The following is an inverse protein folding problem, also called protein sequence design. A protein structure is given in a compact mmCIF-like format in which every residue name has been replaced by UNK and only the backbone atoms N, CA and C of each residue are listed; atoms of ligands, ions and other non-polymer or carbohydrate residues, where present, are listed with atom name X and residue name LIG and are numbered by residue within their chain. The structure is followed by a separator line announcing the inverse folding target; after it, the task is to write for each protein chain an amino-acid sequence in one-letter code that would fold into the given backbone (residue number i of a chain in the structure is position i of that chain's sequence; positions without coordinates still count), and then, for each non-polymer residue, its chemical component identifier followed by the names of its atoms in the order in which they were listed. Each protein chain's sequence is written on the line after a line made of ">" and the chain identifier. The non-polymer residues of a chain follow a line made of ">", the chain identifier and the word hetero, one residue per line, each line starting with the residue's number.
data_IF_104827011382
#
_entry.id   IF_104827011382
#
_cell.length_a   1.000
_cell.length_b   1.000
_cell.length_c   1.000
_cell.angle_alpha   90.00
_cell.angle_beta   90.00
_cell.angle_gamma   90.00
#
_symmetry.space_group_name_H-M   'P 1'
#
loop_
_entity.id
_entity.type
_entity.pdbx_description
1 polymer ?
2 polymer ?
3 non-polymer ?
4 non-polymer ?
5 non-polymer ?
6 non-polymer ?
7 non-polymer ?
8 non-polymer ?
9 water ?
#
# COMPACT_ATOMS: atom_id res chain seq x y z
N UNK A 1 2.07 13.40 -20.61
CA UNK A 1 1.55 13.44 -19.24
C UNK A 1 2.21 14.54 -18.41
N UNK A 2 1.45 15.02 -17.41
CA UNK A 2 1.88 16.05 -16.47
C UNK A 2 2.08 15.49 -15.07
N UNK A 3 2.07 14.17 -14.92
CA UNK A 3 1.99 13.53 -13.62
C UNK A 3 3.37 13.20 -13.07
N UNK A 4 3.52 13.35 -11.75
CA UNK A 4 4.73 12.92 -11.08
C UNK A 4 4.73 11.41 -10.93
N UNK A 5 5.86 10.81 -11.22
CA UNK A 5 6.10 9.39 -10.97
C UNK A 5 7.23 9.29 -9.95
N UNK A 6 7.23 8.19 -9.22
CA UNK A 6 8.26 8.04 -8.21
C UNK A 6 8.65 6.58 -8.06
N UNK A 7 9.88 6.35 -7.61
CA UNK A 7 10.36 5.04 -7.23
C UNK A 7 10.97 5.14 -5.84
N UNK A 8 10.71 4.12 -5.01
CA UNK A 8 11.20 4.07 -3.64
C UNK A 8 11.62 2.65 -3.30
N UNK A 9 12.70 2.51 -2.58
CA UNK A 9 12.90 1.31 -1.78
C UNK A 9 12.58 1.66 -0.34
N UNK A 10 11.89 0.74 0.33
CA UNK A 10 11.53 0.93 1.72
C UNK A 10 12.08 -0.25 2.52
N UNK A 11 12.59 0.07 3.72
CA UNK A 11 13.06 -0.91 4.69
C UNK A 11 12.38 -0.73 6.04
N UNK A 12 12.18 -1.85 6.72
CA UNK A 12 11.69 -1.88 8.08
C UNK A 12 12.62 -2.83 8.85
N UNK A 13 13.29 -2.31 9.89
CA UNK A 13 14.17 -3.10 10.76
C UNK A 13 13.61 -3.10 12.17
N UNK A 14 13.49 -4.27 12.79
CA UNK A 14 13.21 -4.37 14.21
C UNK A 14 14.39 -5.02 14.91
N UNK A 15 14.88 -4.35 15.96
CA UNK A 15 15.96 -4.88 16.79
C UNK A 15 15.36 -5.17 18.15
N UNK A 16 15.33 -6.45 18.54
CA UNK A 16 14.71 -6.81 19.80
C UNK A 16 15.72 -6.79 20.95
N UNK A 17 16.94 -7.19 20.62
CA UNK A 17 18.06 -7.23 21.59
C UNK A 17 19.36 -7.33 20.78
N UNK A 18 20.49 -7.53 21.42
CA UNK A 18 21.79 -7.50 20.72
C UNK A 18 22.04 -8.76 19.88
N UNK A 19 21.25 -9.81 20.09
CA UNK A 19 21.47 -11.08 19.34
C UNK A 19 20.28 -11.38 18.42
N UNK A 20 19.26 -10.52 18.37
CA UNK A 20 18.09 -10.86 17.55
C UNK A 20 17.51 -9.62 16.88
N UNK A 21 17.38 -9.69 15.56
CA UNK A 21 16.73 -8.63 14.79
C UNK A 21 16.17 -9.25 13.52
N UNK A 22 15.24 -8.53 12.89
CA UNK A 22 14.69 -8.96 11.60
C UNK A 22 14.35 -7.75 10.76
N UNK A 23 14.27 -7.97 9.44
CA UNK A 23 14.07 -6.86 8.52
C UNK A 23 13.31 -7.24 7.27
N UNK A 24 12.90 -6.20 6.55
CA UNK A 24 12.13 -6.35 5.32
C UNK A 24 12.36 -5.17 4.38
N UNK A 25 12.63 -5.44 3.11
CA UNK A 25 12.81 -4.38 2.15
C UNK A 25 12.04 -4.68 0.87
N UNK A 26 11.66 -3.61 0.17
CA UNK A 26 10.92 -3.79 -1.09
C UNK A 26 11.07 -2.57 -1.98
N UNK A 27 10.75 -2.75 -3.26
CA UNK A 27 10.78 -1.67 -4.24
C UNK A 27 9.40 -1.39 -4.80
N UNK A 28 9.09 -0.10 -4.97
CA UNK A 28 7.76 0.39 -5.32
C UNK A 28 7.85 1.45 -6.40
N UNK A 29 7.13 1.24 -7.51
CA UNK A 29 6.96 2.23 -8.57
C UNK A 29 5.59 2.88 -8.36
N UNK A 30 5.58 4.09 -7.83
CA UNK A 30 4.36 4.73 -7.31
C UNK A 30 3.81 3.83 -6.21
N UNK A 31 2.57 3.36 -6.29
CA UNK A 31 2.00 2.48 -5.28
C UNK A 31 2.05 1.02 -5.70
N UNK A 32 2.74 0.70 -6.78
CA UNK A 32 2.85 -0.66 -7.28
C UNK A 32 4.14 -1.31 -6.79
N UNK A 33 4.03 -2.45 -6.14
CA UNK A 33 5.23 -3.16 -5.73
C UNK A 33 5.86 -3.85 -6.93
N UNK A 34 7.13 -3.55 -7.16
CA UNK A 34 7.82 -4.09 -8.30
C UNK A 34 9.02 -4.93 -7.92
N UNK A 35 9.49 -4.85 -6.66
CA UNK A 35 10.63 -5.65 -6.20
C UNK A 35 10.45 -6.13 -4.77
N UNK A 36 11.02 -7.30 -4.50
CA UNK A 36 11.28 -7.74 -3.15
C UNK A 36 12.77 -8.01 -2.90
N UNK A 37 13.04 -8.48 -1.70
CA UNK A 37 14.41 -8.80 -1.28
C UNK A 37 14.40 -10.14 -0.58
N UNK A 38 15.12 -11.11 -1.14
CA UNK A 38 15.33 -12.39 -0.48
C UNK A 38 16.50 -12.25 0.49
N UNK A 39 16.20 -12.34 1.79
CA UNK A 39 17.15 -11.96 2.83
C UNK A 39 18.18 -13.05 3.12
N UNK A 40 17.82 -14.32 2.93
CA UNK A 40 18.79 -15.39 3.15
C UNK A 40 19.95 -15.30 2.14
N UNK A 41 19.62 -15.17 0.85
CA UNK A 41 20.64 -15.11 -0.20
C UNK A 41 21.07 -13.70 -0.55
N UNK A 42 20.54 -12.69 0.15
CA UNK A 42 20.77 -11.29 -0.16
C UNK A 42 20.63 -10.97 -1.63
N UNK A 43 19.46 -11.24 -2.24
CA UNK A 43 19.31 -10.93 -3.66
C UNK A 43 17.96 -10.28 -3.92
N UNK A 44 17.87 -9.64 -5.08
CA UNK A 44 16.65 -8.94 -5.48
C UNK A 44 15.66 -9.95 -6.06
N UNK A 45 14.39 -9.82 -5.67
CA UNK A 45 13.30 -10.58 -6.27
C UNK A 45 12.59 -9.67 -7.26
N UNK A 46 12.61 -10.04 -8.54
CA UNK A 46 11.95 -9.28 -9.59
C UNK A 46 10.53 -9.81 -9.77
N UNK A 47 9.54 -8.98 -9.44
CA UNK A 47 8.13 -9.39 -9.44
C UNK A 47 7.50 -9.44 -10.83
N UNK A 48 8.00 -8.68 -11.80
CA UNK A 48 7.39 -8.61 -13.12
C UNK A 48 8.40 -8.88 -14.22
N UNK A 49 7.88 -9.26 -15.37
CA UNK A 49 8.70 -9.47 -16.56
C UNK A 49 9.53 -8.22 -16.89
N UNK A 50 9.00 -7.03 -16.62
CA UNK A 50 9.74 -5.80 -16.93
C UNK A 50 10.51 -5.23 -15.72
N UNK A 51 10.70 -5.99 -14.64
CA UNK A 51 11.26 -5.43 -13.41
C UNK A 51 12.77 -5.16 -13.48
N UNK A 52 13.51 -5.70 -14.45
CA UNK A 52 14.91 -5.27 -14.53
C UNK A 52 15.07 -3.85 -15.07
N UNK A 53 14.01 -3.26 -15.63
CA UNK A 53 14.02 -1.86 -16.00
C UNK A 53 15.12 -1.44 -16.96
N UNK A 54 15.44 -2.29 -17.94
CA UNK A 54 16.51 -2.03 -18.91
C UNK A 54 17.90 -1.89 -18.26
N UNK A 55 18.07 -2.29 -17.00
CA UNK A 55 19.41 -2.40 -16.44
C UNK A 55 20.07 -3.72 -16.85
N UNK A 56 21.38 -3.68 -17.02
CA UNK A 56 22.12 -4.90 -17.33
C UNK A 56 22.22 -5.78 -16.08
N UNK A 57 22.33 -7.08 -16.31
CA UNK A 57 22.52 -7.98 -15.19
C UNK A 57 23.75 -7.62 -14.38
N UNK A 58 24.71 -6.91 -15.00
CA UNK A 58 25.92 -6.52 -14.32
C UNK A 58 25.65 -5.42 -13.29
N UNK A 59 24.96 -4.34 -13.70
CA UNK A 59 24.62 -3.29 -12.75
C UNK A 59 23.75 -3.85 -11.62
N UNK A 60 22.89 -4.80 -11.94
CA UNK A 60 21.96 -5.32 -10.94
C UNK A 60 22.68 -6.17 -9.90
N UNK A 61 23.57 -7.07 -10.34
CA UNK A 61 24.34 -7.84 -9.37
C UNK A 61 25.27 -6.94 -8.55
N UNK A 62 25.76 -5.84 -9.15
CA UNK A 62 26.53 -4.88 -8.38
C UNK A 62 25.68 -4.12 -7.36
N UNK A 63 24.42 -3.82 -7.70
CA UNK A 63 23.51 -3.23 -6.71
C UNK A 63 23.22 -4.21 -5.60
N UNK A 64 22.97 -5.48 -5.93
CA UNK A 64 22.77 -6.47 -4.89
C UNK A 64 23.95 -6.54 -3.94
N UNK A 65 25.17 -6.49 -4.51
CA UNK A 65 26.39 -6.50 -3.69
C UNK A 65 26.45 -5.27 -2.79
N UNK A 66 26.15 -4.09 -3.36
CA UNK A 66 26.16 -2.85 -2.60
C UNK A 66 25.15 -2.89 -1.45
N UNK A 67 23.95 -3.41 -1.71
CA UNK A 67 22.93 -3.54 -0.66
C UNK A 67 23.37 -4.51 0.42
N UNK A 68 24.04 -5.60 0.03
CA UNK A 68 24.56 -6.53 1.02
C UNK A 68 25.59 -5.86 1.94
N UNK A 69 26.55 -5.14 1.36
CA UNK A 69 27.50 -4.42 2.21
C UNK A 69 26.79 -3.43 3.11
N UNK A 70 25.80 -2.71 2.56
CA UNK A 70 25.07 -1.70 3.34
C UNK A 70 24.34 -2.32 4.52
N UNK A 71 23.68 -3.46 4.31
CA UNK A 71 22.97 -4.15 5.40
C UNK A 71 23.95 -4.61 6.47
N UNK A 72 25.06 -5.23 6.05
CA UNK A 72 26.09 -5.65 7.01
C UNK A 72 26.53 -4.49 7.89
N UNK A 73 26.99 -3.40 7.25
CA UNK A 73 27.52 -2.29 8.01
C UNK A 73 26.49 -1.62 8.89
N UNK A 74 25.28 -1.43 8.37
CA UNK A 74 24.20 -0.82 9.14
C UNK A 74 23.94 -1.60 10.42
N UNK A 75 23.73 -2.92 10.32
CA UNK A 75 23.39 -3.67 11.52
C UNK A 75 24.58 -3.70 12.48
N UNK A 76 25.81 -3.81 11.96
CA UNK A 76 26.99 -3.87 12.83
C UNK A 76 27.14 -2.60 13.65
N UNK A 77 26.98 -1.44 13.02
CA UNK A 77 27.08 -0.18 13.75
C UNK A 77 25.96 -0.03 14.77
N UNK A 78 24.71 -0.24 14.32
CA UNK A 78 23.59 -0.05 15.23
C UNK A 78 23.73 -0.98 16.42
N UNK A 79 24.28 -2.18 16.21
CA UNK A 79 24.37 -3.11 17.33
C UNK A 79 25.52 -2.75 18.25
N UNK A 80 26.67 -2.34 17.70
CA UNK A 80 27.75 -1.81 18.53
C UNK A 80 27.26 -0.71 19.47
N UNK A 81 26.47 0.24 18.96
CA UNK A 81 26.06 1.34 19.84
C UNK A 81 24.86 0.98 20.71
N UNK A 82 23.99 0.10 20.27
CA UNK A 82 22.82 -0.22 21.06
C UNK A 82 23.09 -1.30 22.08
N UNK A 83 24.16 -2.09 21.91
CA UNK A 83 24.49 -3.09 22.91
C UNK A 83 25.03 -2.43 24.18
N UNK A 84 25.88 -1.41 24.02
CA UNK A 84 26.32 -0.61 25.15
C UNK A 84 25.16 0.12 25.80
N UNK A 85 24.37 0.84 25.00
CA UNK A 85 23.14 1.48 25.45
C UNK A 85 21.95 0.55 25.19
N UNK A 86 21.88 -0.51 26.01
CA UNK A 86 20.91 -1.58 25.78
C UNK A 86 19.51 -1.30 26.32
N UNK A 87 19.29 -0.15 26.96
CA UNK A 87 17.95 0.20 27.43
C UNK A 87 17.00 0.60 26.31
N UNK A 88 17.51 0.71 25.07
CA UNK A 88 16.69 1.12 23.93
C UNK A 88 15.82 -0.02 23.36
N UNK A 89 16.17 -1.29 23.60
CA UNK A 89 15.46 -2.43 23.00
C UNK A 89 14.09 -2.61 23.63
N UNK A 90 13.08 -3.00 22.86
CA UNK A 90 13.06 -3.26 21.40
C UNK A 90 12.75 -2.02 20.56
N UNK A 91 13.36 -1.81 19.39
CA UNK A 91 13.03 -0.61 18.63
C UNK A 91 12.95 -0.92 17.13
N UNK A 92 12.23 -0.05 16.42
CA UNK A 92 11.91 -0.22 15.01
C UNK A 92 12.37 1.00 14.19
N UNK A 93 13.12 0.75 13.11
CA UNK A 93 13.58 1.77 12.18
C UNK A 93 12.83 1.61 10.86
N UNK A 94 12.31 2.73 10.33
CA UNK A 94 11.74 2.80 8.99
C UNK A 94 12.64 3.64 8.10
N UNK A 95 12.93 3.14 6.89
CA UNK A 95 13.69 3.88 5.90
C UNK A 95 12.89 3.94 4.60
N UNK A 96 12.85 5.12 3.99
CA UNK A 96 12.26 5.31 2.69
C UNK A 96 13.21 6.15 1.84
N UNK A 97 13.80 5.55 0.81
CA UNK A 97 14.74 6.24 -0.06
C UNK A 97 14.23 6.13 -1.49
N UNK A 98 14.54 7.12 -2.33
CA UNK A 98 14.07 7.08 -3.71
C UNK A 98 13.99 8.47 -4.34
N UNK A 99 13.17 8.59 -5.37
CA UNK A 99 13.17 9.77 -6.21
C UNK A 99 11.82 10.00 -6.88
N UNK A 100 11.56 11.29 -7.13
CA UNK A 100 10.36 11.76 -7.80
C UNK A 100 10.77 12.50 -9.07
N UNK A 101 9.99 12.33 -10.14
CA UNK A 101 10.23 13.01 -11.41
C UNK A 101 9.10 14.00 -11.60
N UNK A 102 9.40 15.30 -11.47
CA UNK A 102 8.39 16.33 -11.65
C UNK A 102 8.06 16.52 -13.13
N UNK A 103 7.03 17.32 -13.39
CA UNK A 103 6.41 17.33 -14.71
C UNK A 103 7.37 17.78 -15.80
N UNK A 104 8.27 18.70 -15.49
CA UNK A 104 9.27 19.13 -16.45
C UNK A 104 10.55 18.31 -16.54
N UNK A 105 10.65 17.19 -15.82
CA UNK A 105 11.83 16.36 -15.84
C UNK A 105 12.84 16.61 -14.73
N UNK A 106 12.55 17.51 -13.80
CA UNK A 106 13.47 17.78 -12.70
C UNK A 106 13.46 16.65 -11.68
N UNK A 107 14.58 15.98 -11.44
CA UNK A 107 14.60 14.90 -10.44
C UNK A 107 14.66 15.44 -9.01
N UNK A 108 14.10 14.67 -8.09
CA UNK A 108 14.17 15.04 -6.67
C UNK A 108 14.45 13.79 -5.85
N UNK A 109 15.56 13.82 -5.09
CA UNK A 109 15.97 12.73 -4.22
C UNK A 109 15.31 12.80 -2.85
N UNK A 110 15.25 11.63 -2.20
CA UNK A 110 14.57 11.43 -0.93
C UNK A 110 15.29 10.37 -0.12
N UNK A 111 15.59 10.67 1.14
CA UNK A 111 16.07 9.63 2.07
C UNK A 111 15.59 9.98 3.49
N UNK A 112 14.42 9.48 3.86
CA UNK A 112 13.85 9.75 5.16
C UNK A 112 13.94 8.51 6.05
N UNK A 113 14.01 8.77 7.37
CA UNK A 113 14.16 7.74 8.40
C UNK A 113 13.27 8.09 9.57
N UNK A 114 12.69 7.07 10.19
CA UNK A 114 11.85 7.21 11.37
C UNK A 114 12.25 6.17 12.40
N UNK A 115 12.06 6.54 13.68
CA UNK A 115 12.37 5.71 14.83
C UNK A 115 11.10 5.57 15.65
N UNK A 116 10.70 4.33 15.92
CA UNK A 116 9.42 3.97 16.52
C UNK A 116 8.28 4.84 15.98
N UNK A 117 8.30 5.04 14.66
CA UNK A 117 7.25 5.76 13.96
C UNK A 117 7.32 7.27 14.04
N UNK A 118 8.45 7.85 14.44
CA UNK A 118 8.62 9.30 14.55
C UNK A 118 9.73 9.74 13.60
N UNK A 119 9.57 10.90 12.96
CA UNK A 119 10.62 11.39 12.07
C UNK A 119 11.93 11.49 12.85
N UNK A 120 12.99 10.83 12.38
CA UNK A 120 14.29 10.93 13.02
C UNK A 120 15.23 11.86 12.27
N UNK A 121 15.30 11.72 10.96
CA UNK A 121 16.22 12.53 10.18
C UNK A 121 15.83 12.42 8.72
N UNK A 122 16.58 13.13 7.88
CA UNK A 122 16.41 13.08 6.44
C UNK A 122 17.70 13.56 5.78
N UNK A 123 17.73 13.53 4.47
CA UNK A 123 18.91 13.92 3.68
C UNK A 123 18.44 15.06 2.78
N UNK A 124 18.80 16.29 3.17
CA UNK A 124 18.42 17.50 2.44
C UNK A 124 19.61 17.95 1.60
N UNK A 125 19.46 17.87 0.27
CA UNK A 125 20.52 18.25 -0.66
C UNK A 125 21.80 17.44 -0.41
N UNK A 126 22.69 17.92 0.46
CA UNK A 126 23.89 17.15 0.81
C UNK A 126 24.10 16.96 2.31
N UNK A 127 23.15 17.38 3.14
CA UNK A 127 23.35 17.37 4.58
C UNK A 127 22.33 16.46 5.23
N UNK A 128 22.82 15.58 6.11
CA UNK A 128 21.93 14.86 7.00
C UNK A 128 21.35 15.84 8.01
N UNK A 129 20.03 15.91 8.08
CA UNK A 129 19.29 16.90 8.86
C UNK A 129 18.42 16.17 9.88
N UNK A 130 18.61 16.40 11.18
CA UNK A 130 17.71 15.80 12.18
C UNK A 130 16.33 16.43 12.11
N UNK A 131 15.41 15.82 12.83
CA UNK A 131 14.06 16.32 12.96
C UNK A 131 13.94 17.15 14.24
N UNK A 132 12.94 18.04 14.32
CA UNK A 132 12.72 18.74 15.59
C UNK A 132 12.43 17.80 16.75
N UNK A 133 11.57 16.81 16.55
CA UNK A 133 11.34 15.84 17.59
C UNK A 133 12.61 15.07 17.93
N UNK A 134 12.79 14.80 19.22
CA UNK A 134 13.91 14.05 19.80
C UNK A 134 15.23 14.81 19.76
N UNK A 135 15.70 15.21 18.58
CA UNK A 135 17.08 15.68 18.46
C UNK A 135 18.01 14.60 18.98
N UNK A 136 19.07 15.03 19.68
CA UNK A 136 20.00 14.15 20.42
C UNK A 136 20.42 12.91 19.63
N UNK A 137 19.67 11.81 19.77
CA UNK A 137 19.85 10.64 18.92
C UNK A 137 19.92 11.05 17.45
N UNK A 138 18.94 11.82 16.99
CA UNK A 138 18.92 12.36 15.64
C UNK A 138 20.19 13.16 15.34
N UNK A 139 20.51 14.12 16.22
CA UNK A 139 21.74 14.90 16.08
C UNK A 139 22.99 14.02 16.07
N UNK A 140 23.01 12.97 16.91
CA UNK A 140 24.13 12.05 16.97
C UNK A 140 24.32 11.32 15.65
N UNK A 141 23.27 10.65 15.17
CA UNK A 141 23.32 9.92 13.91
C UNK A 141 23.69 10.88 12.78
N UNK A 142 23.15 12.10 12.81
CA UNK A 142 23.40 13.07 11.74
C UNK A 142 24.85 13.51 11.71
N UNK A 143 25.44 13.84 12.86
CA UNK A 143 26.87 14.13 12.91
C UNK A 143 27.69 12.92 12.46
N UNK A 144 27.34 11.74 12.96
CA UNK A 144 27.98 10.49 12.54
C UNK A 144 28.08 10.40 11.01
N UNK A 145 26.96 10.64 10.33
CA UNK A 145 26.94 10.50 8.88
C UNK A 145 27.59 11.69 8.17
N UNK A 146 27.49 12.89 8.75
CA UNK A 146 28.01 14.10 8.11
C UNK A 146 29.54 14.11 8.10
N UNK A 147 30.18 13.67 9.20
CA UNK A 147 31.62 13.83 9.32
C UNK A 147 32.40 12.53 9.57
N UNK A 148 31.75 11.45 10.00
CA UNK A 148 32.44 10.22 10.39
C UNK A 148 32.18 9.04 9.47
N UNK A 149 31.56 9.25 8.30
CA UNK A 149 31.29 8.17 7.35
C UNK A 149 31.65 8.61 5.95
N UNK A 150 32.59 7.86 5.35
CA UNK A 150 33.34 8.19 4.14
C UNK A 150 32.46 8.54 2.94
N UNK A 151 32.80 7.98 1.78
CA UNK A 151 32.00 8.12 0.59
C UNK A 151 30.59 7.54 0.70
N UNK A 152 30.16 7.20 1.92
CA UNK A 152 28.80 6.72 2.12
C UNK A 152 27.80 7.79 1.66
N UNK A 153 27.97 9.00 2.17
CA UNK A 153 27.03 10.07 1.80
C UNK A 153 27.14 10.43 0.32
N UNK A 154 28.35 10.36 -0.24
CA UNK A 154 28.54 10.59 -1.66
C UNK A 154 27.76 9.56 -2.49
N UNK A 155 27.89 8.29 -2.11
CA UNK A 155 27.22 7.23 -2.83
C UNK A 155 25.70 7.35 -2.71
N UNK A 156 25.21 7.72 -1.53
CA UNK A 156 23.77 7.90 -1.36
C UNK A 156 23.25 9.02 -2.25
N UNK A 157 23.98 10.15 -2.29
CA UNK A 157 23.60 11.25 -3.17
C UNK A 157 23.54 10.78 -4.63
N UNK A 158 24.59 10.10 -5.10
CA UNK A 158 24.60 9.63 -6.47
C UNK A 158 23.46 8.64 -6.75
N UNK A 159 23.10 7.83 -5.74
CA UNK A 159 22.10 6.77 -5.93
C UNK A 159 20.69 7.35 -6.02
N UNK A 160 20.35 8.27 -5.12
CA UNK A 160 18.99 8.78 -5.17
C UNK A 160 18.81 9.82 -6.26
N UNK A 161 19.90 10.43 -6.76
CA UNK A 161 19.78 11.54 -7.71
C UNK A 161 20.16 11.18 -9.15
N UNK A 162 20.85 10.07 -9.39
CA UNK A 162 21.14 9.73 -10.78
C UNK A 162 20.71 8.29 -11.10
N UNK A 163 21.12 7.34 -10.27
CA UNK A 163 20.75 5.94 -10.53
C UNK A 163 19.25 5.73 -10.45
N UNK A 164 18.60 6.32 -9.45
CA UNK A 164 17.16 6.14 -9.27
C UNK A 164 16.32 6.70 -10.41
N UNK A 165 16.45 7.96 -10.84
CA UNK A 165 15.63 8.42 -11.98
C UNK A 165 15.84 7.59 -13.25
N UNK A 166 17.07 7.17 -13.48
CA UNK A 166 17.39 6.38 -14.66
C UNK A 166 16.71 5.02 -14.61
N UNK A 167 16.62 4.43 -13.40
CA UNK A 167 15.94 3.15 -13.21
C UNK A 167 14.42 3.32 -13.28
N UNK A 168 13.88 4.36 -12.66
CA UNK A 168 12.47 4.73 -12.83
C UNK A 168 12.06 4.75 -14.31
N UNK A 169 12.77 5.54 -15.12
CA UNK A 169 12.40 5.68 -16.52
C UNK A 169 12.62 4.38 -17.29
N UNK A 170 13.71 3.65 -17.00
CA UNK A 170 13.86 2.35 -17.62
C UNK A 170 12.75 1.38 -17.29
N UNK A 171 12.24 1.42 -16.04
CA UNK A 171 11.12 0.56 -15.66
C UNK A 171 9.88 0.93 -16.46
N UNK A 172 9.59 2.23 -16.56
CA UNK A 172 8.40 2.66 -17.29
C UNK A 172 8.48 2.24 -18.76
N UNK A 173 9.64 2.41 -19.40
CA UNK A 173 9.76 2.02 -20.80
C UNK A 173 9.73 0.50 -20.96
N UNK A 174 10.33 -0.25 -20.03
CA UNK A 174 10.37 -1.71 -20.16
C UNK A 174 8.99 -2.32 -20.08
N UNK A 175 8.09 -1.69 -19.35
CA UNK A 175 6.76 -2.24 -19.26
C UNK A 175 5.70 -1.36 -19.88
N UNK A 176 5.96 -0.77 -21.04
CA UNK A 176 5.05 0.25 -21.55
C UNK A 176 3.67 -0.33 -21.82
N UNK A 177 3.60 -1.58 -22.24
CA UNK A 177 2.29 -2.15 -22.55
C UNK A 177 1.47 -2.37 -21.30
N UNK A 178 2.13 -2.66 -20.18
CA UNK A 178 1.44 -2.68 -18.90
C UNK A 178 1.14 -1.26 -18.41
N UNK A 179 2.13 -0.37 -18.53
CA UNK A 179 2.00 1.00 -18.02
C UNK A 179 0.81 1.71 -18.66
N UNK A 180 0.59 1.51 -19.95
CA UNK A 180 -0.37 2.33 -20.69
C UNK A 180 -1.68 1.61 -21.00
N UNK A 181 -1.93 0.47 -20.37
CA UNK A 181 -3.13 -0.31 -20.63
C UNK A 181 -4.36 0.35 -20.00
N UNK A 182 -5.52 0.04 -20.58
CA UNK A 182 -6.82 0.45 -20.08
C UNK A 182 -7.57 -0.80 -19.66
N UNK A 183 -8.19 -0.77 -18.48
CA UNK A 183 -8.96 -1.93 -18.03
C UNK A 183 -10.32 -1.45 -17.57
N UNK A 184 -11.34 -2.03 -18.20
CA UNK A 184 -12.74 -1.61 -17.93
C UNK A 184 -13.21 -2.05 -16.57
N UNK A 185 -13.84 -1.15 -15.82
CA UNK A 185 -14.47 -1.53 -14.54
C UNK A 185 -15.78 -2.28 -14.75
N UNK A 186 -16.15 -3.06 -13.75
CA UNK A 186 -17.52 -3.57 -13.65
C UNK A 186 -18.12 -3.01 -12.37
N UNK A 187 -19.45 -2.82 -12.39
CA UNK A 187 -20.15 -2.21 -11.25
C UNK A 187 -21.31 -3.10 -10.80
N UNK A 188 -21.70 -2.96 -9.54
CA UNK A 188 -22.91 -3.60 -9.04
C UNK A 188 -23.42 -2.85 -7.82
N UNK A 189 -24.65 -3.15 -7.43
CA UNK A 189 -25.31 -2.46 -6.34
C UNK A 189 -25.56 -3.40 -5.16
N UNK A 190 -25.62 -2.82 -3.96
CA UNK A 190 -25.98 -3.58 -2.77
C UNK A 190 -26.59 -2.64 -1.75
N UNK A 191 -27.19 -3.22 -0.72
CA UNK A 191 -27.61 -2.46 0.45
C UNK A 191 -26.45 -2.35 1.44
N UNK A 192 -26.49 -1.30 2.24
CA UNK A 192 -25.51 -1.14 3.28
C UNK A 192 -26.15 -1.23 4.66
N UNK A 193 -25.36 -0.97 5.70
CA UNK A 193 -25.92 -0.93 7.06
C UNK A 193 -27.04 0.09 7.14
N UNK A 194 -28.09 -0.29 7.84
CA UNK A 194 -29.28 0.55 7.95
C UNK A 194 -28.89 1.89 8.59
N UNK A 195 -29.18 3.02 7.96
CA UNK A 195 -28.89 4.31 8.62
C UNK A 195 -29.90 4.68 9.73
N UNK A 196 -31.02 3.97 9.83
CA UNK A 196 -32.06 4.29 10.77
C UNK A 196 -33.38 3.73 10.31
N UNK A 197 -34.39 3.73 11.18
CA UNK A 197 -35.71 3.21 10.77
C UNK A 197 -36.28 4.08 9.67
N UNK A 198 -36.90 3.43 8.68
CA UNK A 198 -37.42 4.15 7.53
C UNK A 198 -36.40 4.74 6.58
N UNK A 199 -35.15 4.23 6.60
CA UNK A 199 -34.06 4.76 5.81
C UNK A 199 -33.25 3.60 5.23
N UNK A 200 -32.67 3.85 4.06
CA UNK A 200 -31.87 2.90 3.33
C UNK A 200 -30.48 3.49 3.06
N UNK A 201 -29.54 2.59 2.86
CA UNK A 201 -28.19 2.93 2.48
C UNK A 201 -27.90 2.20 1.19
N UNK A 202 -27.72 2.94 0.11
CA UNK A 202 -27.45 2.38 -1.21
C UNK A 202 -25.94 2.36 -1.43
N UNK A 203 -25.43 1.28 -2.00
CA UNK A 203 -24.01 1.14 -2.26
C UNK A 203 -23.83 0.78 -3.72
N UNK A 204 -22.89 1.46 -4.37
CA UNK A 204 -22.44 1.15 -5.72
C UNK A 204 -20.98 0.73 -5.61
N UNK A 205 -20.66 -0.48 -6.07
CA UNK A 205 -19.31 -1.00 -6.12
C UNK A 205 -18.80 -0.86 -7.55
N UNK A 206 -17.57 -0.34 -7.68
CA UNK A 206 -16.90 -0.17 -8.98
C UNK A 206 -15.53 -0.81 -8.87
N UNK A 207 -15.27 -1.84 -9.66
CA UNK A 207 -14.07 -2.64 -9.41
C UNK A 207 -13.41 -3.05 -10.71
N UNK A 208 -12.08 -3.13 -10.66
CA UNK A 208 -11.27 -3.65 -11.75
C UNK A 208 -10.83 -2.63 -12.78
N UNK A 209 -10.93 -1.34 -12.48
CA UNK A 209 -10.54 -0.29 -13.43
C UNK A 209 -9.08 0.10 -13.26
N UNK A 210 -8.45 0.42 -14.40
CA UNK A 210 -7.12 0.97 -14.46
C UNK A 210 -7.04 1.81 -15.74
N UNK A 211 -6.48 3.01 -15.68
CA UNK A 211 -5.83 3.66 -14.52
C UNK A 211 -6.81 4.20 -13.46
N UNK A 212 -6.25 4.86 -12.44
CA UNK A 212 -6.92 5.23 -11.20
C UNK A 212 -8.01 6.30 -11.34
N UNK A 213 -7.89 7.27 -12.23
CA UNK A 213 -8.94 8.31 -12.34
C UNK A 213 -10.29 7.73 -12.77
N UNK A 214 -11.33 8.10 -12.02
CA UNK A 214 -12.67 7.51 -12.17
C UNK A 214 -13.68 8.52 -11.64
N UNK A 215 -14.87 8.52 -12.21
CA UNK A 215 -15.97 9.33 -11.69
C UNK A 215 -17.18 8.45 -11.36
N UNK A 216 -17.69 8.53 -10.13
CA UNK A 216 -18.80 7.68 -9.69
C UNK A 216 -19.77 8.53 -8.88
N UNK A 217 -21.05 8.53 -9.29
CA UNK A 217 -22.04 9.33 -8.57
C UNK A 217 -23.38 8.64 -8.52
N UNK A 218 -24.10 8.84 -7.42
CA UNK A 218 -25.54 8.61 -7.41
C UNK A 218 -26.27 9.80 -8.02
N UNK A 219 -27.26 9.50 -8.86
CA UNK A 219 -28.01 10.45 -9.66
C UNK A 219 -29.51 10.22 -9.52
N UNK A 220 -30.26 11.29 -9.64
CA UNK A 220 -31.66 11.19 -10.04
C UNK A 220 -31.78 11.99 -11.34
N UNK A 221 -31.88 11.29 -12.47
CA UNK A 221 -31.84 11.96 -13.77
C UNK A 221 -30.46 12.57 -14.01
N UNK A 222 -30.40 13.89 -14.10
CA UNK A 222 -29.14 14.59 -14.20
C UNK A 222 -28.79 15.32 -12.90
N UNK A 223 -29.69 15.32 -11.93
CA UNK A 223 -29.34 15.81 -10.60
C UNK A 223 -28.35 14.84 -9.96
N UNK A 224 -27.09 15.25 -9.86
CA UNK A 224 -26.18 14.55 -8.97
C UNK A 224 -26.67 14.69 -7.55
N UNK A 225 -26.69 13.60 -6.81
CA UNK A 225 -27.13 13.63 -5.42
C UNK A 225 -25.96 14.06 -4.55
N UNK A 226 -26.12 15.21 -3.87
CA UNK A 226 -25.03 15.83 -3.12
C UNK A 226 -24.56 14.97 -1.96
N UNK A 227 -25.40 14.05 -1.50
CA UNK A 227 -25.07 13.21 -0.37
C UNK A 227 -24.12 12.07 -0.65
N UNK A 228 -23.83 11.78 -1.93
CA UNK A 228 -22.94 10.66 -2.24
C UNK A 228 -21.66 10.78 -1.43
N UNK A 229 -21.24 9.65 -0.85
CA UNK A 229 -19.99 9.57 -0.10
C UNK A 229 -19.06 8.59 -0.81
N UNK A 230 -17.86 9.04 -1.15
CA UNK A 230 -16.88 8.19 -1.77
C UNK A 230 -15.96 7.60 -0.71
N UNK A 231 -15.63 6.32 -0.87
CA UNK A 231 -14.68 5.67 0.00
C UNK A 231 -13.27 5.81 -0.52
N UNK A 232 -12.35 5.15 0.17
CA UNK A 232 -10.99 5.11 -0.35
C UNK A 232 -10.93 4.27 -1.61
N UNK A 233 -10.16 4.73 -2.58
CA UNK A 233 -9.87 3.90 -3.75
C UNK A 233 -8.90 2.81 -3.33
N UNK A 234 -9.42 1.55 -3.21
CA UNK A 234 -8.70 0.43 -2.63
C UNK A 234 -8.07 -0.40 -3.73
N UNK A 235 -6.94 -1.04 -3.44
CA UNK A 235 -6.25 -1.81 -4.47
C UNK A 235 -6.75 -3.25 -4.55
N UNK A 236 -6.88 -3.72 -5.80
CA UNK A 236 -7.16 -5.10 -6.11
C UNK A 236 -5.87 -5.86 -6.38
N UNK A 237 -5.96 -7.17 -6.32
CA UNK A 237 -4.87 -7.98 -6.84
C UNK A 237 -4.74 -7.75 -8.36
N UNK A 238 -3.49 -7.69 -8.82
CA UNK A 238 -3.17 -7.52 -10.24
C UNK A 238 -3.41 -6.10 -10.75
N UNK A 239 -3.13 -5.09 -9.92
CA UNK A 239 -3.00 -3.75 -10.40
C UNK A 239 -4.27 -2.98 -10.69
N UNK A 240 -5.46 -3.52 -10.40
CA UNK A 240 -6.66 -2.72 -10.64
C UNK A 240 -7.13 -2.05 -9.34
N UNK A 241 -8.20 -1.27 -9.47
CA UNK A 241 -8.70 -0.45 -8.38
C UNK A 241 -10.15 -0.82 -8.04
N UNK A 242 -10.57 -0.46 -6.82
CA UNK A 242 -11.91 -0.72 -6.32
C UNK A 242 -12.41 0.52 -5.59
N UNK A 243 -13.73 0.72 -5.59
CA UNK A 243 -14.35 1.94 -5.04
C UNK A 243 -15.79 1.67 -4.66
N UNK A 244 -16.20 2.20 -3.51
CA UNK A 244 -17.59 2.24 -3.06
C UNK A 244 -18.12 3.68 -3.09
N UNK A 245 -19.33 3.86 -3.60
CA UNK A 245 -20.10 5.09 -3.42
C UNK A 245 -21.42 4.75 -2.71
N UNK A 246 -21.67 5.39 -1.57
CA UNK A 246 -22.84 5.11 -0.76
C UNK A 246 -23.73 6.35 -0.68
N UNK A 247 -25.00 6.11 -0.41
CA UNK A 247 -25.99 7.19 -0.32
C UNK A 247 -27.09 6.78 0.65
N UNK A 248 -27.45 7.67 1.57
CA UNK A 248 -28.52 7.42 2.53
C UNK A 248 -29.81 8.10 2.05
N UNK A 249 -30.93 7.37 2.06
CA UNK A 249 -32.19 7.92 1.56
C UNK A 249 -33.35 7.37 2.37
N UNK A 250 -34.38 8.19 2.55
CA UNK A 250 -35.63 7.68 3.11
C UNK A 250 -36.28 6.72 2.12
N UNK A 251 -36.82 5.61 2.62
CA UNK A 251 -37.61 4.77 1.72
C UNK A 251 -38.88 5.52 1.33
N UNK A 252 -39.26 5.41 0.06
CA UNK A 252 -40.21 6.31 -0.55
C UNK A 252 -39.58 7.37 -1.41
N UNK A 253 -38.29 7.62 -1.24
CA UNK A 253 -37.52 8.50 -2.12
C UNK A 253 -36.38 7.78 -2.79
N UNK A 254 -36.37 6.45 -2.78
CA UNK A 254 -35.31 5.70 -3.40
C UNK A 254 -35.57 5.37 -4.85
N UNK A 255 -36.82 5.43 -5.30
CA UNK A 255 -37.11 5.07 -6.68
C UNK A 255 -36.62 6.13 -7.64
N UNK A 256 -35.96 5.69 -8.72
CA UNK A 256 -35.41 6.58 -9.72
C UNK A 256 -33.94 6.90 -9.56
N UNK A 257 -33.33 6.51 -8.45
CA UNK A 257 -31.93 6.73 -8.18
C UNK A 257 -31.07 5.73 -8.94
N UNK A 258 -29.98 6.21 -9.55
CA UNK A 258 -29.09 5.34 -10.30
C UNK A 258 -27.64 5.71 -10.02
N UNK A 259 -26.77 4.73 -10.21
CA UNK A 259 -25.33 4.87 -10.11
C UNK A 259 -24.78 5.08 -11.52
N UNK A 260 -23.91 6.08 -11.67
CA UNK A 260 -23.26 6.39 -12.94
C UNK A 260 -21.75 6.33 -12.78
N UNK A 261 -21.10 5.68 -13.75
CA UNK A 261 -19.66 5.43 -13.74
C UNK A 261 -19.06 5.95 -15.04
N UNK A 262 -18.06 6.84 -14.92
CA UNK A 262 -17.26 7.37 -16.02
C UNK A 262 -15.80 6.98 -15.84
N UNK A 263 -15.21 6.40 -16.89
CA UNK A 263 -13.82 5.98 -16.84
C UNK A 263 -13.21 6.05 -18.24
N UNK A 264 -11.88 6.27 -18.28
CA UNK A 264 -11.17 6.46 -19.56
C UNK A 264 -11.35 5.28 -20.50
N UNK A 265 -11.54 4.08 -19.96
CA UNK A 265 -11.65 2.89 -20.79
C UNK A 265 -13.01 2.75 -21.46
N UNK A 266 -14.00 3.59 -21.15
CA UNK A 266 -15.39 3.31 -21.49
C UNK A 266 -15.83 3.91 -22.82
N UNK A 267 -14.94 4.62 -23.52
CA UNK A 267 -15.22 5.17 -24.85
C UNK A 267 -16.54 5.94 -24.85
N UNK A 268 -16.69 6.82 -23.86
CA UNK A 268 -17.86 7.64 -23.73
C UNK A 268 -19.11 6.95 -23.19
N UNK A 269 -19.22 5.63 -23.29
CA UNK A 269 -20.43 4.89 -22.90
C UNK A 269 -20.38 4.53 -21.41
N UNK A 270 -20.97 5.40 -20.58
CA UNK A 270 -20.95 5.27 -19.11
C UNK A 270 -21.74 4.03 -18.64
N UNK A 271 -21.39 3.56 -17.46
CA UNK A 271 -22.12 2.45 -16.82
C UNK A 271 -23.24 3.04 -15.97
N UNK A 272 -24.46 2.55 -16.16
CA UNK A 272 -25.61 3.03 -15.40
C UNK A 272 -26.34 1.86 -14.77
N UNK A 273 -26.60 1.97 -13.46
CA UNK A 273 -27.35 0.94 -12.74
C UNK A 273 -28.44 1.59 -11.91
N UNK A 274 -29.70 1.20 -12.13
CA UNK A 274 -30.84 1.72 -11.37
C UNK A 274 -31.07 0.88 -10.12
N UNK A 275 -31.24 1.55 -8.99
CA UNK A 275 -31.61 0.88 -7.75
C UNK A 275 -32.97 0.18 -7.87
N UNK A 276 -33.00 -1.14 -7.68
CA UNK A 276 -34.25 -1.89 -7.69
C UNK A 276 -34.77 -2.16 -6.29
N UNK A 277 -33.95 -2.73 -5.43
CA UNK A 277 -34.29 -2.89 -4.03
C UNK A 277 -35.54 -3.74 -3.84
N UNK A 278 -36.37 -3.32 -2.91
CA UNK A 278 -37.62 -4.00 -2.63
C UNK A 278 -38.77 -3.46 -3.48
N UNK A 279 -38.46 -2.66 -4.52
CA UNK A 279 -39.49 -2.04 -5.37
C UNK A 279 -40.18 -3.09 -6.25
N UNK A 280 -39.42 -4.02 -6.80
CA UNK A 280 -39.90 -5.00 -7.76
C UNK A 280 -40.38 -6.24 -7.01
N UNK A 281 -41.60 -6.74 -7.29
CA UNK A 281 -42.19 -7.89 -6.58
C UNK A 281 -41.37 -9.16 -6.70
N UNK B 1 5.66 7.06 19.84
CA UNK B 1 4.55 7.33 18.93
C UNK B 1 3.33 6.56 19.35
N UNK B 2 2.22 7.28 19.50
CA UNK B 2 0.99 6.66 19.98
C UNK B 2 0.63 5.47 19.11
N UNK B 3 0.36 4.34 19.75
CA UNK B 3 -0.11 3.18 19.02
C UNK B 3 -1.35 3.53 18.21
N UNK B 4 -1.43 3.00 16.99
CA UNK B 4 -2.58 3.18 16.10
C UNK B 4 -3.18 1.81 15.78
N UNK B 5 -4.47 1.72 15.88
CA UNK B 5 -5.21 0.48 15.66
C UNK B 5 -5.44 0.29 14.15
N UNK B 6 -5.43 -0.95 13.65
CA UNK B 6 -5.63 -1.14 12.21
C UNK B 6 -7.06 -0.86 11.75
N UNK B 7 -7.18 -0.19 10.61
CA UNK B 7 -8.41 -0.18 9.85
C UNK B 7 -8.41 -1.40 8.92
N UNK B 8 -9.54 -2.11 8.90
CA UNK B 8 -9.72 -3.34 8.13
C UNK B 8 -10.87 -3.14 7.14
N UNK B 9 -10.60 -3.28 5.84
CA UNK B 9 -11.62 -3.17 4.80
C UNK B 9 -11.63 -4.43 3.94
N UNK B 10 -12.80 -5.05 3.78
CA UNK B 10 -12.94 -6.37 3.13
C UNK B 10 -13.86 -6.21 1.92
N UNK B 11 -13.44 -6.74 0.77
CA UNK B 11 -14.17 -6.50 -0.47
C UNK B 11 -13.79 -7.52 -1.52
N UNK B 12 -14.69 -7.80 -2.45
CA UNK B 12 -14.41 -8.77 -3.50
C UNK B 12 -14.14 -8.09 -4.82
N UNK B 13 -13.38 -8.79 -5.67
CA UNK B 13 -13.09 -8.31 -7.01
C UNK B 13 -14.34 -8.24 -7.88
N UNK B 14 -15.24 -9.22 -7.74
CA UNK B 14 -16.38 -9.44 -8.61
C UNK B 14 -17.65 -9.58 -7.78
N UNK B 15 -18.82 -9.36 -8.40
CA UNK B 15 -20.07 -9.60 -7.66
C UNK B 15 -20.15 -11.06 -7.23
N UNK B 16 -20.59 -11.27 -5.99
CA UNK B 16 -20.77 -12.60 -5.44
C UNK B 16 -21.69 -13.42 -6.35
N UNK B 17 -21.15 -14.50 -6.91
CA UNK B 17 -21.88 -15.36 -7.84
C UNK B 17 -21.64 -16.79 -7.35
N UNK B 18 -22.67 -17.38 -6.74
CA UNK B 18 -22.51 -18.67 -6.08
C UNK B 18 -22.10 -19.75 -7.07
N UNK B 19 -20.91 -20.32 -6.85
CA UNK B 19 -20.32 -21.20 -7.84
C UNK B 19 -19.63 -20.44 -8.96
N UNK B 20 -18.74 -19.51 -8.63
CA UNK B 20 -17.97 -18.79 -9.65
C UNK B 20 -16.67 -18.30 -9.03
N UNK B 21 -15.58 -18.42 -9.78
CA UNK B 21 -14.29 -17.96 -9.30
C UNK B 21 -14.34 -16.47 -9.00
N UNK B 22 -13.71 -16.08 -7.90
CA UNK B 22 -13.79 -14.74 -7.40
C UNK B 22 -12.57 -14.52 -6.52
N UNK B 23 -12.28 -13.26 -6.22
CA UNK B 23 -11.17 -12.92 -5.34
C UNK B 23 -11.70 -12.18 -4.13
N UNK B 24 -11.25 -12.60 -2.96
CA UNK B 24 -11.53 -11.92 -1.70
C UNK B 24 -10.29 -11.11 -1.30
N UNK B 25 -10.51 -9.84 -0.95
CA UNK B 25 -9.47 -8.91 -0.55
C UNK B 25 -9.71 -8.40 0.86
N UNK B 26 -8.61 -8.18 1.60
CA UNK B 26 -8.61 -7.55 2.91
C UNK B 26 -7.47 -6.54 2.97
N UNK B 27 -7.82 -5.26 3.11
CA UNK B 27 -6.87 -4.16 3.21
C UNK B 27 -6.78 -3.68 4.65
N UNK B 28 -5.59 -3.76 5.24
CA UNK B 28 -5.37 -3.44 6.65
C UNK B 28 -4.32 -2.34 6.72
N UNK B 29 -4.70 -1.17 7.24
CA UNK B 29 -3.82 -0.01 7.14
C UNK B 29 -3.90 0.83 8.41
N UNK B 30 -2.94 1.75 8.51
CA UNK B 30 -2.93 2.74 9.57
C UNK B 30 -2.51 2.25 10.94
N UNK B 31 -1.87 1.08 11.03
CA UNK B 31 -1.48 0.52 12.31
C UNK B 31 -0.02 0.82 12.63
N UNK B 32 0.28 0.86 13.93
CA UNK B 32 1.65 0.96 14.46
C UNK B 32 1.60 0.52 15.92
N UNK B 33 2.54 -0.34 16.37
CA UNK B 33 3.69 -0.92 15.65
C UNK B 33 3.36 -1.97 14.58
N UNK B 34 4.38 -2.53 13.95
CA UNK B 34 4.22 -3.34 12.75
C UNK B 34 3.86 -4.79 13.01
N UNK B 35 3.96 -5.29 14.23
CA UNK B 35 3.63 -6.68 14.48
C UNK B 35 2.12 -6.86 14.45
N UNK B 36 1.66 -7.91 13.78
CA UNK B 36 0.24 -8.04 13.48
C UNK B 36 -0.03 -9.47 13.02
N UNK B 37 -1.26 -9.92 13.25
CA UNK B 37 -1.73 -11.19 12.72
C UNK B 37 -2.94 -10.92 11.85
N UNK B 38 -2.80 -11.13 10.54
CA UNK B 38 -3.93 -11.05 9.61
C UNK B 38 -4.17 -12.45 9.08
N UNK B 39 -5.43 -12.87 9.08
CA UNK B 39 -5.77 -14.13 8.44
C UNK B 39 -7.08 -13.95 7.66
N UNK B 40 -7.22 -14.71 6.59
CA UNK B 40 -8.49 -14.84 5.88
C UNK B 40 -9.12 -16.13 6.36
N UNK B 41 -10.39 -16.05 6.77
CA UNK B 41 -11.14 -17.17 7.32
C UNK B 41 -12.19 -17.65 6.33
N UNK B 42 -12.27 -18.97 6.16
CA UNK B 42 -13.42 -19.61 5.51
C UNK B 42 -14.10 -20.51 6.54
N UNK B 43 -15.29 -20.13 6.98
CA UNK B 43 -16.01 -20.88 8.03
C UNK B 43 -15.17 -20.96 9.31
N UNK B 44 -14.68 -19.81 9.76
CA UNK B 44 -13.88 -19.76 10.98
C UNK B 44 -12.50 -20.39 10.91
N UNK B 45 -12.14 -21.01 9.77
CA UNK B 45 -10.87 -21.71 9.62
C UNK B 45 -9.90 -20.90 8.75
N UNK B 46 -8.64 -20.86 9.16
CA UNK B 46 -7.64 -20.05 8.49
C UNK B 46 -7.32 -20.63 7.11
N UNK B 47 -7.38 -19.78 6.10
CA UNK B 47 -6.99 -20.15 4.74
C UNK B 47 -5.47 -20.05 4.61
N UNK B 48 -4.87 -21.06 3.96
CA UNK B 48 -3.42 -21.14 3.81
C UNK B 48 -2.95 -20.65 2.46
N UNK B 49 -3.67 -21.03 1.42
CA UNK B 49 -3.48 -20.49 0.08
C UNK B 49 -3.86 -19.02 0.10
N UNK B 50 -2.94 -18.15 0.47
CA UNK B 50 -3.21 -16.72 0.56
C UNK B 50 -2.00 -15.99 -0.02
N UNK B 51 -2.22 -14.75 -0.43
CA UNK B 51 -1.17 -13.86 -0.88
C UNK B 51 -1.25 -12.55 -0.11
N UNK B 52 -0.10 -11.94 0.13
CA UNK B 52 -0.07 -10.65 0.81
C UNK B 52 1.06 -9.81 0.22
N UNK B 53 0.88 -8.50 0.27
CA UNK B 53 1.94 -7.58 -0.07
C UNK B 53 3.05 -7.62 0.99
N UNK B 54 4.25 -7.23 0.58
CA UNK B 54 5.30 -7.01 1.56
C UNK B 54 4.93 -5.78 2.39
N UNK B 55 5.45 -5.74 3.61
CA UNK B 55 5.10 -4.68 4.53
C UNK B 55 5.47 -3.32 3.97
N UNK B 56 4.56 -2.36 4.08
CA UNK B 56 4.79 -1.01 3.58
C UNK B 56 4.15 0.00 4.53
N UNK B 57 4.57 1.25 4.41
CA UNK B 57 4.06 2.30 5.30
C UNK B 57 3.77 3.58 4.52
N UNK B 58 2.79 4.33 5.03
CA UNK B 58 2.39 5.59 4.43
C UNK B 58 3.37 6.70 4.80
N UNK B 59 2.99 7.97 4.63
CA UNK B 59 3.92 9.05 4.93
C UNK B 59 3.91 9.40 6.41
N UNK B 60 2.79 9.21 7.07
CA UNK B 60 2.75 9.31 8.54
C UNK B 60 3.40 8.10 9.21
N UNK B 61 4.07 7.25 8.44
CA UNK B 61 4.82 6.08 8.89
C UNK B 61 3.95 4.96 9.44
N UNK B 62 2.62 5.05 9.35
CA UNK B 62 1.82 3.90 9.73
C UNK B 62 1.80 2.85 8.61
N UNK B 63 1.63 1.59 8.98
CA UNK B 63 1.86 0.48 8.07
C UNK B 63 0.57 0.06 7.38
N UNK B 64 0.72 -0.71 6.29
CA UNK B 64 -0.44 -1.24 5.58
C UNK B 64 -0.06 -2.51 4.81
N UNK B 65 -1.06 -3.40 4.67
CA UNK B 65 -0.96 -4.69 4.02
C UNK B 65 -2.22 -4.96 3.21
N UNK B 66 -2.04 -5.46 1.98
CA UNK B 66 -3.12 -6.04 1.17
C UNK B 66 -3.03 -7.57 1.20
N UNK B 67 -4.13 -8.23 1.57
CA UNK B 67 -4.29 -9.68 1.53
C UNK B 67 -5.32 -10.07 0.48
N UNK B 68 -5.10 -11.19 -0.20
CA UNK B 68 -6.17 -11.68 -1.08
C UNK B 68 -6.04 -13.18 -1.28
N UNK B 69 -7.17 -13.79 -1.66
CA UNK B 69 -7.19 -15.21 -2.01
C UNK B 69 -8.29 -15.45 -3.04
N UNK B 70 -8.03 -16.38 -3.96
CA UNK B 70 -9.04 -16.80 -4.93
C UNK B 70 -9.94 -17.86 -4.31
N UNK B 71 -11.23 -17.77 -4.59
CA UNK B 71 -12.20 -18.61 -3.90
C UNK B 71 -13.49 -18.68 -4.72
N UNK B 72 -14.34 -19.62 -4.35
CA UNK B 72 -15.63 -19.81 -5.02
C UNK B 72 -16.74 -19.86 -3.98
N UNK B 73 -17.63 -18.87 -3.96
CA UNK B 73 -18.62 -18.78 -2.88
C UNK B 73 -19.85 -19.62 -3.13
N UNK B 74 -20.49 -20.01 -2.03
CA UNK B 74 -21.76 -20.73 -2.00
C UNK B 74 -22.57 -20.19 -0.82
N UNK B 75 -23.88 -20.49 -0.81
CA UNK B 75 -24.71 -20.03 0.29
C UNK B 75 -24.23 -20.60 1.62
N UNK B 76 -23.64 -21.80 1.60
CA UNK B 76 -23.26 -22.45 2.84
C UNK B 76 -22.07 -21.76 3.49
N UNK B 77 -21.12 -21.30 2.68
CA UNK B 77 -19.81 -20.82 3.15
C UNK B 77 -19.81 -19.32 3.40
N UNK B 78 -19.27 -18.92 4.54
CA UNK B 78 -19.01 -17.51 4.81
C UNK B 78 -17.52 -17.28 5.06
N UNK B 79 -17.07 -16.09 4.64
CA UNK B 79 -15.68 -15.71 4.65
C UNK B 79 -15.48 -14.48 5.53
N UNK B 80 -14.26 -14.31 6.04
CA UNK B 80 -13.96 -13.23 6.99
C UNK B 80 -12.48 -12.86 6.92
N UNK B 81 -12.14 -11.74 7.57
CA UNK B 81 -10.76 -11.30 7.77
C UNK B 81 -10.58 -11.04 9.26
N UNK B 82 -9.58 -11.66 9.87
CA UNK B 82 -9.33 -11.51 11.30
C UNK B 82 -7.97 -10.86 11.52
N UNK B 83 -7.93 -9.93 12.46
CA UNK B 83 -6.74 -9.13 12.75
C UNK B 83 -6.51 -9.13 14.25
N UNK B 84 -5.25 -9.30 14.64
CA UNK B 84 -4.84 -9.21 16.03
C UNK B 84 -3.67 -8.25 16.07
N UNK B 85 -3.73 -7.30 16.99
CA UNK B 85 -2.72 -6.29 17.17
C UNK B 85 -2.52 -6.08 18.66
N UNK B 86 -1.51 -5.28 19.01
CA UNK B 86 -1.31 -4.93 20.41
C UNK B 86 -2.46 -4.06 20.91
N UNK B 87 -2.90 -3.11 20.09
CA UNK B 87 -4.05 -2.24 20.33
C UNK B 87 -5.37 -2.99 20.31
N UNK B 88 -5.34 -4.32 20.17
CA UNK B 88 -6.53 -5.16 20.15
C UNK B 88 -6.45 -6.11 21.34
N UNK B 89 -7.42 -6.02 22.24
CA UNK B 89 -7.51 -6.98 23.33
C UNK B 89 -7.90 -8.36 22.80
N UNK B 90 -8.98 -8.42 22.04
CA UNK B 90 -9.49 -9.61 21.39
C UNK B 90 -9.30 -9.51 19.88
N UNK B 91 -8.95 -10.61 19.21
CA UNK B 91 -8.83 -10.58 17.75
C UNK B 91 -10.09 -10.06 17.06
N UNK B 92 -9.98 -8.89 16.47
CA UNK B 92 -11.08 -8.27 15.74
C UNK B 92 -11.37 -9.01 14.44
N UNK B 93 -12.64 -9.10 14.09
CA UNK B 93 -13.07 -9.79 12.89
C UNK B 93 -13.90 -8.83 12.05
N UNK B 94 -13.81 -8.98 10.72
CA UNK B 94 -14.71 -8.32 9.80
C UNK B 94 -15.24 -9.38 8.84
N UNK B 95 -16.54 -9.40 8.66
CA UNK B 95 -17.22 -10.43 7.89
C UNK B 95 -17.56 -9.93 6.50
N UNK B 96 -17.53 -10.83 5.52
CA UNK B 96 -17.87 -10.49 4.14
C UNK B 96 -19.27 -10.98 3.81
N UNK B 97 -20.08 -10.08 3.23
CA UNK B 97 -21.47 -10.33 2.89
C UNK B 97 -21.73 -9.94 1.45
N UNK B 98 -22.52 -10.77 0.75
CA UNK B 98 -22.80 -10.57 -0.68
C UNK B 98 -23.35 -9.18 -0.99
X LIG C 1 16.35 -11.70 22.22
X LIG C 1 16.14 -12.61 23.46
X LIG C 1 15.80 -14.03 23.03
X LIG C 1 14.54 -14.00 22.19
X LIG C 1 14.80 -13.07 21.01
X LIG C 1 13.55 -12.92 20.18
X LIG C 1 17.15 -12.33 25.66
X LIG C 1 15.78 -11.91 26.15
X LIG C 1 17.24 -12.65 24.35
X LIG C 1 15.67 -14.77 24.20
X LIG C 1 14.29 -15.30 21.75
X LIG C 1 15.17 -11.77 21.46
X LIG C 1 12.48 -12.80 21.09
X LIG C 1 18.11 -12.35 26.41
X LIG D 1 34.00 0.01 -0.67
X LIG D 1 33.37 -0.80 -1.66
X LIG D 1 34.67 -0.83 0.38
X LIG D 1 35.82 -1.49 -0.18
X LIG D 1 35.07 0.07 1.53
X LIG D 1 35.84 -0.71 2.48
X LIG D 1 35.85 1.29 1.15
X LIG D 1 35.63 2.26 2.22
X LIG D 1 35.50 1.96 -0.16
X LIG D 1 34.96 0.99 -1.23
X LIG D 1 36.71 2.69 -0.69
X LIG D 1 36.47 4.09 -0.84
X LIG D 1 14.17 -4.27 -2.40
X LIG D 1 18.12 0.31 -9.07
X LIG D 1 31.45 1.94 1.36
X LIG D 1 16.71 4.60 -4.17
X LIG D 1 25.44 2.88 2.36
X LIG D 1 19.55 2.61 1.06
X LIG D 1 31.22 -2.25 -2.28
X LIG D 1 31.32 -1.23 -0.08
X LIG D 1 15.24 -4.25 -3.46
X LIG D 1 15.23 -2.94 -4.31
X LIG D 1 15.72 -3.24 -5.72
X LIG D 1 15.62 -1.98 -6.63
X LIG D 1 16.98 -1.55 -7.20
X LIG D 1 30.78 2.83 -2.15
X LIG D 1 17.59 2.74 -6.11
X LIG D 1 27.76 2.97 0.42
X LIG D 1 18.86 3.09 -1.52
X LIG D 1 23.18 2.19 -0.23
X LIG D 1 31.67 1.55 -2.47
X LIG D 1 17.36 -0.16 -6.69
X LIG D 1 30.88 3.32 -0.62
X LIG D 1 18.24 2.07 -7.36
X LIG D 1 29.12 2.79 1.22
X LIG D 1 18.62 3.39 -5.10
X LIG D 1 26.78 1.72 0.59
X LIG D 1 18.72 4.09 -2.70
X LIG D 1 24.54 2.83 0.05
X LIG D 1 20.28 2.52 -1.33
X LIG D 1 22.00 2.83 0.49
X LIG D 1 30.89 0.34 -2.15
X LIG D 1 17.42 0.90 -7.82
X LIG D 1 30.34 2.25 0.42
X LIG D 1 17.84 3.59 -3.82
X LIG D 1 25.37 2.05 1.09
X LIG D 1 20.66 2.16 0.09
X LIG D 1 31.68 -1.03 -1.54
X LIG E 1 22.95 -12.34 3.27
X LIG E 1 22.30 -13.10 4.32
X LIG E 1 22.07 -12.29 5.60
X LIG E 1 22.69 -11.30 5.79
X LIG E 1 21.11 -12.71 6.61
X LIG E 1 20.30 -13.91 6.48
X LIG E 1 20.82 -15.14 7.21
X LIG E 1 21.99 -15.24 7.37
X LIG E 1 19.91 -16.16 7.71
X LIG E 1 18.48 -16.07 7.55
X LIG E 1 17.74 -16.20 8.89
X LIG E 1 18.37 -16.54 9.93
X LIG E 1 16.49 -15.97 8.94
X LIG F 1 3.23 3.26 -13.63
X LIG F 1 2.06 4.15 -13.24
X LIG F 1 1.76 3.98 -11.75
X LIG F 1 1.43 2.52 -11.41
X LIG F 1 0.72 4.87 -11.20
X LIG F 1 0.06 5.71 -12.18
X LIG F 1 -1.16 4.98 -12.77
X LIG F 1 -2.41 4.65 -11.49
X LIG F 1 -2.10 3.42 -10.67
X LIG F 1 -3.67 4.17 -12.17
X LIG F 1 -2.68 5.92 -10.70
X LIG F 1 2.46 1.50 -11.91
X LIG F 1 2.97 1.79 -13.33
X LIG G 1 17.08 -3.49 -0.61
X LIG G 1 16.34 -3.95 0.64
X LIG G 1 17.24 -3.96 1.89
X LIG G 1 18.01 -2.66 2.12
X LIG G 1 16.44 -4.25 3.08
X LIG G 1 16.52 -5.67 3.36
X LIG G 1 15.85 -6.02 4.69
X LIG G 1 16.23 -7.74 5.15
X LIG G 1 16.19 -7.90 6.65
X LIG G 1 15.31 -8.72 4.48
X LIG G 1 17.67 -8.08 4.87
X LIG G 1 17.90 -1.66 0.96
X LIG G 1 18.11 -2.38 -0.36
X LIG H 1 19.07 -5.33 11.16
X LIG H 1 18.15 -6.40 10.81
X LIG H 1 18.63 -7.05 9.52
X LIG H 1 18.74 -6.43 8.51
X LIG H 1 18.98 -8.45 9.56
X LIG H 1 19.46 -9.08 8.34
X LIG H 1 18.50 -10.11 7.72
X LIG H 1 18.80 -10.73 6.75
X LIG H 1 17.21 -10.31 8.35
X LIG H 1 16.30 -11.27 7.81
X LIG H 1 15.65 -11.81 9.06
X LIG H 1 16.29 -12.57 9.84
X LIG H 1 14.47 -11.45 9.33
X LIG I 1 -12.55 9.58 2.06
X LIG I 1 -13.41 8.65 2.16
X LIG I 1 -11.48 9.41 1.41
X LIG I 1 -12.80 10.92 2.75
X LIG I 1 -12.80 10.77 4.28
X LIG I 1 -11.92 11.37 4.97
X LIG I 1 -13.67 10.05 4.84
X LIG J 1 23.49 5.47 5.22
X LIG J 1 22.11 5.01 5.69
X LIG J 1 21.66 5.74 6.98
X LIG J 1 20.50 5.00 7.68
X LIG J 1 20.13 5.65 9.04
X LIG J 1 20.40 4.69 10.24
X LIG J 1 19.40 4.91 11.38
X LIG J 1 20.07 4.69 12.77
X LIG J 1 19.06 4.51 13.91
X LIG J 1 19.80 4.31 15.27
X LIG J 1 19.10 3.24 16.15
X LIG J 1 19.69 3.21 17.61
X LIG J 1 21.24 3.04 17.61
X LIG J 1 21.81 2.86 19.07
X LIG J 1 22.31 4.20 19.71
X LIG J 1 22.53 4.06 21.26
X LIG J 1 23.56 5.10 21.84
X LIG J 1 23.02 6.57 21.78
X LIG J 1 25.38 7.80 21.96
X LIG J 1 25.87 7.31 23.41
X LIG J 1 25.12 6.90 25.65
X LIG J 1 23.85 6.59 26.33
X LIG J 1 24.02 5.91 27.63
X LIG J 1 24.95 4.71 27.52
X LIG J 1 26.17 4.93 26.59
X LIG J 1 26.76 3.57 26.11
X LIG J 1 25.10 3.07 29.14
X LIG J 1 25.72 2.71 30.51
X LIG J 1 25.21 1.47 31.07
X LIG J 1 23.71 1.37 31.03
X LIG J 1 23.26 1.56 29.58
X LIG J 1 21.73 1.37 29.43
X LIG J 1 22.66 1.80 33.09
X LIG J 1 22.36 2.91 34.14
X LIG J 1 21.83 2.32 35.40
X LIG J 1 20.79 1.28 35.18
X LIG J 1 21.17 0.27 34.09
X LIG J 1 19.98 -0.68 33.83
X LIG J 1 21.93 3.48 37.46
X LIG J 1 21.42 4.76 38.13
X LIG J 1 21.63 4.84 39.59
X LIG J 1 21.42 3.58 40.32
X LIG J 1 22.23 2.45 39.67
X LIG J 1 22.10 1.14 40.50
X LIG J 1 24.18 4.78 33.90
X LIG J 1 23.48 5.60 32.82
X LIG J 1 26.51 0.04 32.72
X LIG J 1 27.15 0.07 34.13
X LIG J 1 28.24 -0.95 34.29
X LIG J 1 29.29 -0.75 33.28
X LIG J 1 28.61 -1.01 31.94
X LIG J 1 29.62 -1.10 30.76
X LIG J 1 28.78 -1.14 29.39
X LIG J 1 28.74 0.22 28.65
X LIG J 1 31.50 -1.55 34.43
X LIG J 1 32.61 -2.63 34.56
X LIG J 1 25.63 -1.15 32.63
X LIG J 1 26.14 7.09 20.75
X LIG J 1 25.57 7.53 19.33
X LIG J 1 24.75 6.65 18.65
X LIG J 1 24.15 7.02 17.23
X LIG J 1 23.60 5.75 16.48
X LIG J 1 24.77 4.72 16.15
X LIG J 1 24.47 3.90 14.82
X LIG J 1 23.54 4.71 13.85
X LIG J 1 24.31 5.30 12.61
X LIG J 1 25.21 4.23 11.92
X LIG J 1 24.36 3.16 11.14
X LIG J 1 24.47 3.33 9.59
X LIG J 1 25.87 2.92 9.07
X LIG J 1 26.09 3.36 7.61
X LIG J 1 25.52 2.34 6.62
X LIG J 1 26.62 1.49 5.98
X LIG J 1 23.91 7.78 21.84
X LIG J 1 23.63 3.53 34.49
X LIG J 1 30.36 -1.76 33.45
X LIG J 1 21.87 6.76 21.68
X LIG J 1 24.85 7.57 24.38
X LIG J 1 25.79 5.66 25.38
X LIG J 1 27.97 3.35 26.77
X LIG J 1 25.42 4.41 28.81
X LIG J 1 23.62 2.90 29.11
X LIG J 1 21.28 2.27 28.44
X LIG J 1 23.17 2.37 31.79
X LIG J 1 21.51 0.95 32.84
X LIG J 1 20.53 -1.98 33.63
X LIG J 1 19.53 1.92 34.85
X LIG J 1 21.24 3.34 36.23
X LIG J 1 21.72 2.28 38.30
X LIG J 1 23.35 0.67 40.95
X LIG J 1 20.06 3.24 40.24
X LIG J 1 20.77 5.81 40.12
X LIG J 1 22.04 5.84 37.51
X LIG J 1 25.22 5.14 34.29
X LIG J 1 25.69 1.38 32.51
X LIG J 1 27.50 -0.04 31.63
X LIG J 1 27.40 0.42 28.25
X LIG J 1 29.31 -2.12 28.54
X LIG J 1 30.43 0.03 30.77
X LIG J 1 31.55 -0.56 35.09
X LIG J 1 28.78 -0.85 35.59
X LIG J 1 25.90 -2.07 31.79
X LIG J 1 24.63 -1.25 33.36
X LIG J 1 27.08 2.58 30.33
X LIG J 1 22.78 5.48 28.07
X LIG J 1 23.08 7.74 26.50
X LIG J 1 27.50 7.45 20.81
X LIG K 1 7.12 -12.61 3.88
X LIG K 1 7.59 -13.09 2.58
X LIG K 1 6.58 -12.97 1.41
X LIG K 1 6.23 -13.97 0.86
X LIG K 1 6.06 -11.68 0.96
X LIG K 1 5.12 -11.44 -0.13
X LIG K 1 4.02 -12.41 -0.62
X LIG K 1 3.61 -12.31 -1.74
X LIG K 1 3.44 -13.42 0.26
X LIG K 1 2.39 -14.28 -0.27
X LIG K 1 2.42 -15.69 0.36
X LIG K 1 3.36 -16.49 0.11
X LIG K 1 1.47 -16.04 1.12
X LIG L 1 6.72 4.32 -0.37
X LIG L 1 5.64 5.40 -0.20
X LIG L 1 4.28 5.23 -0.88
X LIG L 1 4.00 3.90 -1.60
X LIG L 1 3.25 5.46 0.12
X LIG L 1 2.79 6.84 0.01
X LIG L 1 2.45 7.44 1.37
X LIG L 1 0.68 7.90 1.45
X LIG L 1 -0.18 6.85 0.80
X LIG L 1 0.21 8.16 2.87
X LIG L 1 0.44 9.09 0.54
X LIG L 1 4.94 2.78 -1.18
X LIG L 1 6.36 3.27 -1.41
#
# INVERSE_FOLDING_TARGET
>A
SQEHVSFHVIQIFSFVNQSWARGQGSGWLDELQTHGWDSESGTIIFLHQWSKGQFSNEELSDLELLFRFYLFGLTREIQDHASQDYSKYPFEVQVKAGCELHSGGSPEGFFQVAFNGLDLLSFQQTTWVPSPGCGSLAQSVCHLLNHQYEGVTETVYNLIRSTCPRFLLGLLDAGKMYVHRQVRPEAWLSSGPSPGPGRLQLVCHVSGFYPKPVWVMWMRGEQEQQGTQLGDILPNANGTWYLRATLDVADGEAAGLSCRVKHSSLEGQDIILYWRGSLVP
>B
AIQRTPKIQVYSRHPAENGKSNFLNCYVSGFHPSDIEVDLLKNGERIEKVEHSDLSFSKDWSFYLLYYTEFTPTEKDEYACRVNHVTLSQPKIVKWDRD
>C hetero
1 NAG C1 C2 C3 C4 C5 C6 C7 C8 N2 O3 O4 O5 O6 O7
>D hetero
1 MK0 C1 O1 C2 O2 C3 O3 C4 O4 C5 O5 C6 O6 CAA CAB CAC CAD CAE CAF OAG OAL CAM CAN CAO CAP CAQ CAR CAS CAT CAU CAV CAX CAY CAZ CBA CBB CBC CBD CBE CBF CBG CBH OBI CBL CBM CBN CBO CBP PBV
>E hetero
1 GGG N1 CA1 C1 O1 N2 CA2 C2 O2 N3 CA3 C3 O3 O
>F hetero
1 KZF C3' C2' C1' C6' N C1 C2 S O1 O2 O3 C5' C4'
>G hetero
1 KZF C3' C2' C1' C6' N C1 C2 S O1 O2 O3 C5' C4'
>H hetero
1 GGG N1 CA1 C1 O1 N2 CA2 C2 O2 N3 CA3 C3 O3 O
>I hetero
1 MLA C1 O1A O1B C2 C3 O3A O3B
>J hetero
1 A1CB7 C01 C02 C03 C04 C05 C06 C07 C08 C09 C10 C11 C12 C13 C14 C15 C16 C17 C18 C21 C22 C24 C25 C26 C27 C28 C30 C33 C34 C35 C36 C37 C39 C42 C43 C44 C45 C46 C48 C52 C53 C54 C55 C56 C58 C64 C66 C68 C69 C70 C71 C72 C74 C75 C76 C81 C83 C85 C91 C92 C93 C94 C95 C96 C97 C98 C99 CA0 CA1 CA2 CA3 CA4 CA5 CA6 N20 N63 N80 O19 O23 O29 O31 O32 O38 O40 O41 O47 O49 O50 O51 O57 O59 O60 O61 O62 O65 O67 O73 O77 O78 O79 O82 O84 O86 O87 O88 O89 O90 OA7
>K hetero
1 GGG N1 CA1 C1 O1 N2 CA2 C2 O2 N3 CA3 C3 O3 O
>L hetero
1 KZF C3' C2' C1' C6' N C1 C2 S O1 O2 O3 C5' C4'
#
